data_IF_529688855059
#
_entry.id   IF_529688855059
#
_cell.length_a   1.000
_cell.length_b   1.000
_cell.length_c   1.000
_cell.angle_alpha   90.00
_cell.angle_beta   90.00
_cell.angle_gamma   90.00
#
_symmetry.space_group_name_H-M   'P 1'
#
loop_
_entity.id
_entity.type
_entity.pdbx_description
1 polymer ?
#
# COMPACT_ATOMS: atom_id res chain seq x y z
N UNK A 1 8.65 -14.53 3.89
CA UNK A 1 9.41 -13.31 4.26
C UNK A 1 8.13 -12.95 5.24
N UNK A 2 7.81 -13.11 6.77
CA UNK A 2 6.68 -12.92 7.76
C UNK A 2 7.20 -11.08 7.74
N UNK A 3 6.27 -10.43 7.48
CA UNK A 3 5.70 -8.87 8.05
C UNK A 3 4.72 -8.93 8.64
N UNK A 4 5.02 -8.15 9.76
CA UNK A 4 4.03 -7.52 10.74
C UNK A 4 4.01 -6.56 11.25
N UNK A 5 2.97 -5.55 11.09
CA UNK A 5 2.73 -4.09 11.59
C UNK A 5 2.10 -3.78 12.96
N UNK A 6 3.33 -2.95 13.33
CA UNK A 6 3.25 -2.70 15.37
C UNK A 6 2.67 -1.43 15.58
N UNK A 7 1.76 -1.73 16.46
CA UNK A 7 1.12 -0.27 16.62
C UNK A 7 1.60 1.08 17.12
N UNK A 8 2.70 0.76 17.17
CA UNK A 8 3.49 2.20 17.07
C UNK A 8 3.72 2.44 16.04
N UNK A 9 3.68 2.28 14.41
CA UNK A 9 3.64 2.53 13.19
C UNK A 9 4.52 2.01 12.44
N UNK A 10 6.13 1.23 13.03
CA UNK A 10 6.61 0.42 12.73
C UNK A 10 6.43 -1.01 11.77
N UNK A 11 7.28 -1.40 11.05
CA UNK A 11 6.95 -2.86 10.90
C UNK A 11 7.67 -4.09 11.05
N UNK A 12 7.94 -5.05 11.38
CA UNK A 12 8.68 -6.13 12.01
C UNK A 12 8.42 -6.99 11.16
N UNK A 13 9.95 -7.29 10.25
CA UNK A 13 10.22 -8.16 9.11
C UNK A 13 11.26 -9.21 9.70
N UNK A 14 10.57 -10.25 9.31
CA UNK A 14 11.64 -11.20 9.40
C UNK A 14 12.59 -11.69 8.77
N UNK A 15 13.69 -12.05 8.64
CA UNK A 15 14.90 -12.32 8.06
C UNK A 15 14.78 -13.37 7.27
N UNK A 16 15.88 -13.57 5.89
CA UNK A 16 15.90 -15.29 5.15
C UNK A 16 16.15 -16.22 6.19
N UNK A 17 16.97 -15.67 7.55
CA UNK A 17 16.95 -16.62 8.36
C UNK A 17 15.98 -16.68 9.70
N UNK A 18 15.57 -17.94 9.77
CA UNK A 18 14.17 -17.94 10.44
C UNK A 18 14.55 -17.25 12.08
N UNK A 19 13.90 -16.50 12.52
CA UNK A 19 14.00 -17.00 14.29
C UNK A 19 15.03 -14.89 14.49
N UNK A 20 14.85 -13.99 13.11
CA UNK A 20 15.28 -13.03 13.40
C UNK A 20 14.74 -12.06 13.00
N UNK A 21 14.36 -10.66 13.12
CA UNK A 21 13.37 -9.92 13.28
C UNK A 21 13.82 -8.52 13.06
N UNK A 22 13.79 -7.58 11.84
CA UNK A 22 13.94 -6.65 12.01
C UNK A 22 13.34 -5.54 11.75
N UNK A 23 13.56 -4.48 12.38
CA UNK A 23 12.06 -3.37 12.67
C UNK A 23 12.59 -2.33 11.68
N UNK A 24 11.40 -1.93 10.61
CA UNK A 24 11.49 -1.25 9.41
C UNK A 24 10.61 -0.12 9.69
N UNK A 25 11.57 1.16 9.82
CA UNK A 25 10.41 2.73 10.28
C UNK A 25 10.08 3.37 8.66
N UNK A 26 8.97 3.55 8.19
CA UNK A 26 8.69 3.86 6.68
C UNK A 26 8.97 5.06 6.73
N UNK A 27 7.99 6.35 8.17
CA UNK A 27 8.34 7.30 8.33
C UNK A 27 9.95 7.92 8.10
N UNK A 28 10.57 6.95 8.71
CA UNK A 28 12.16 7.72 8.95
C UNK A 28 13.31 7.18 7.38
N UNK A 29 12.76 6.20 7.25
CA UNK A 29 13.53 5.38 5.60
C UNK A 29 14.44 4.77 6.14
N UNK A 30 13.51 4.09 7.82
CA UNK A 30 15.35 3.68 8.67
C UNK A 30 14.91 1.58 8.39
N UNK A 31 16.01 1.58 8.58
CA UNK A 31 15.95 -0.06 9.17
C UNK A 31 17.25 -0.75 10.28
N UNK A 32 17.12 -1.19 10.57
CA UNK A 32 17.81 -1.75 12.09
C UNK A 32 18.40 -3.45 11.68
N UNK A 33 17.94 -3.40 10.42
CA UNK A 33 19.47 -4.79 9.63
C UNK A 33 20.74 -4.26 9.73
N UNK A 34 21.72 -5.12 9.44
CA UNK A 34 22.98 -5.19 9.93
C UNK A 34 22.98 -4.21 8.33
N UNK A 35 22.79 -4.75 7.12
CA UNK A 35 23.14 -4.08 5.82
C UNK A 35 22.82 -2.79 5.33
N UNK A 36 22.28 -2.45 6.32
CA UNK A 36 21.35 -0.65 6.49
C UNK A 36 22.23 -0.08 7.07
N UNK A 37 22.13 -0.61 8.69
CA UNK A 37 23.48 -0.07 9.28
C UNK A 37 24.43 0.06 9.23
N UNK A 38 25.50 -0.82 8.53
CA UNK A 38 26.70 -0.92 7.69
C UNK A 38 26.84 -0.18 6.85
N UNK A 39 25.85 -0.13 5.47
CA UNK A 39 26.41 0.23 4.34
C UNK A 39 25.59 1.31 3.44
N UNK A 40 23.94 1.50 4.29
CA UNK A 40 22.86 2.01 3.26
C UNK A 40 22.75 3.32 4.35
N UNK A 41 22.71 3.58 6.05
CA UNK A 41 22.46 4.60 6.64
C UNK A 41 23.23 5.96 6.26
N UNK A 42 24.18 5.53 5.39
CA UNK A 42 25.29 7.27 4.98
C UNK A 42 24.82 7.46 3.80
N UNK A 43 24.34 6.85 2.74
CA UNK A 43 24.01 7.08 1.65
C UNK A 43 22.33 6.96 1.00
N UNK A 44 21.64 7.20 2.51
CA UNK A 44 19.86 6.93 2.20
C UNK A 44 19.64 5.90 1.55
N UNK A 45 20.46 4.70 1.28
CA UNK A 45 19.81 3.59 0.30
C UNK A 45 18.71 2.77 0.93
N UNK A 46 18.14 2.01 0.36
CA UNK A 46 16.86 1.24 1.12
C UNK A 46 17.35 0.13 0.80
N UNK A 47 17.29 -0.82 2.28
CA UNK A 47 17.53 -2.34 2.04
C UNK A 47 16.58 -2.97 1.93
N UNK A 48 16.51 -4.78 1.71
CA UNK A 48 15.58 -5.49 0.98
C UNK A 48 14.36 -5.38 2.15
N UNK A 49 14.29 -5.19 3.23
CA UNK A 49 13.66 -5.41 4.43
C UNK A 49 12.53 -3.55 4.02
N UNK A 50 13.31 -2.68 3.75
CA UNK A 50 12.46 -1.35 3.47
C UNK A 50 11.22 -1.85 2.47
N UNK A 51 12.11 -2.11 1.22
CA UNK A 51 11.41 -2.54 -0.16
C UNK A 51 10.36 -3.29 0.16
N UNK A 52 10.62 -4.70 0.68
CA UNK A 52 9.70 -5.56 1.58
C UNK A 52 8.23 -4.90 1.90
N UNK A 53 8.54 -3.68 2.82
CA UNK A 53 7.50 -3.06 3.67
C UNK A 53 6.84 -2.14 2.93
N UNK A 54 7.82 -1.60 2.02
CA UNK A 54 7.01 -0.67 0.93
C UNK A 54 6.28 -1.51 0.08
N UNK A 55 6.82 -2.81 -0.63
CA UNK A 55 5.96 -3.37 -1.85
C UNK A 55 4.45 -3.87 -0.86
N UNK A 56 4.48 -4.76 0.16
CA UNK A 56 3.35 -4.73 1.17
C UNK A 56 2.53 -3.95 1.90
N UNK A 57 3.12 -2.43 2.19
CA UNK A 57 2.22 -1.24 2.34
C UNK A 57 1.43 -1.21 0.77
N UNK A 58 2.55 -1.01 -0.36
CA UNK A 58 1.62 -0.65 -1.32
C UNK A 58 0.92 -2.18 -2.02
N UNK A 59 0.99 -3.19 -1.66
CA UNK A 59 0.38 -4.38 -2.30
C UNK A 59 -1.16 -4.41 -1.40
N UNK A 60 -1.19 -3.94 -0.44
CA UNK A 60 -2.61 -3.89 0.15
C UNK A 60 -3.43 -3.31 -0.82
N UNK A 61 -3.11 -2.10 -1.05
CA UNK A 61 -4.21 -1.01 -2.07
C UNK A 61 -4.36 -2.08 -3.68
N UNK A 62 -3.40 -2.81 -3.95
CA UNK A 62 -3.84 -3.79 -5.10
C UNK A 62 -5.16 -4.69 -5.16
N UNK A 63 -5.30 -5.72 -3.76
CA UNK A 63 -6.29 -6.21 -3.96
C UNK A 63 -7.56 -5.58 -3.72
N UNK A 64 -7.47 -4.70 -2.82
CA UNK A 64 -8.59 -3.24 -2.81
C UNK A 64 -9.01 -2.44 -3.67
N UNK A 65 -8.18 -2.39 -5.04
CA UNK A 65 -8.17 -1.48 -6.54
C UNK A 65 -9.04 -2.53 -7.25
N UNK A 66 -8.55 -3.49 -7.77
CA UNK A 66 -9.20 -4.85 -8.76
C UNK A 66 -10.42 -5.20 -7.97
N UNK A 67 -10.76 -5.03 -6.64
CA UNK A 67 -12.13 -5.04 -6.25
C UNK A 67 -13.17 -3.95 -6.40
N UNK A 68 -12.23 -2.93 -6.29
CA UNK A 68 -13.46 -1.27 -6.81
C UNK A 68 -13.56 -1.69 -8.28
N UNK A 69 -12.28 -1.93 -8.94
CA UNK A 69 -12.74 -1.63 -10.44
C UNK A 69 -13.92 -3.36 -11.26
N UNK A 70 -13.98 -3.76 -10.35
CA UNK A 70 -14.46 -5.02 -10.73
C UNK A 70 -16.43 -5.17 -10.00
N UNK A 71 -16.24 -4.54 -9.13
CA UNK A 71 -17.34 -3.82 -8.36
C UNK A 71 -18.47 -2.82 -9.16
N UNK A 72 -17.44 -1.72 -9.96
CA UNK A 72 -18.12 -0.42 -10.47
C UNK A 72 -18.58 -1.33 -12.08
N UNK A 73 -17.61 -2.27 -12.47
CA UNK A 73 -17.49 -2.71 -13.73
C UNK A 73 -19.61 -3.79 -14.19
N UNK A 74 -19.34 -4.19 -12.54
CA UNK A 74 -20.58 -4.84 -12.58
C UNK A 74 -21.78 -4.44 -12.32
N UNK A 75 -21.77 -3.46 -11.33
CA UNK A 75 -22.80 -2.30 -10.98
C UNK A 75 -22.76 -1.18 -11.81
N UNK A 76 -22.60 -0.98 -12.94
CA UNK A 76 -22.21 0.65 -13.61
C UNK A 76 -23.43 1.09 -13.88
N UNK A 77 -24.06 2.59 -13.84
CA UNK A 77 -23.57 3.27 -12.69
C UNK A 77 -23.59 3.31 -11.08
N UNK A 78 -22.54 3.77 -10.63
CA UNK A 78 -22.32 3.28 -9.03
C UNK A 78 -22.32 4.79 -8.47
N UNK A 79 -22.91 5.44 -7.98
CA UNK A 79 -23.09 6.50 -7.00
C UNK A 79 -21.20 6.19 -6.37
N UNK A 80 -21.00 7.76 -6.31
CA UNK A 80 -19.53 8.29 -5.66
C UNK A 80 -19.69 7.56 -4.08
N UNK A 81 -20.57 8.08 -2.98
CA UNK A 81 -21.03 8.22 -1.75
C UNK A 81 -21.30 6.53 -1.75
N UNK A 82 -21.61 5.79 -2.50
CA UNK A 82 -21.97 4.18 -1.98
C UNK A 82 -20.45 3.46 -2.30
N UNK A 83 -19.62 4.16 -3.46
CA UNK A 83 -18.56 3.29 -3.58
C UNK A 83 -17.01 3.56 -2.32
N UNK A 84 -17.22 5.07 -2.02
CA UNK A 84 -16.71 5.68 -0.63
C UNK A 84 -16.74 4.37 0.28
N UNK A 85 -18.05 4.85 0.68
CA UNK A 85 -18.48 3.63 1.79
C UNK A 85 -17.94 2.50 1.96
N UNK A 86 -18.26 2.01 0.61
CA UNK A 86 -17.56 0.46 0.54
C UNK A 86 -16.54 0.06 0.55
N UNK A 87 -15.62 0.88 -0.21
CA UNK A 87 -14.17 0.52 -0.33
C UNK A 87 -13.00 2.31 0.65
N UNK A 88 -13.58 3.18 0.87
CA UNK A 88 -13.07 4.20 1.24
C UNK A 88 -12.83 5.36 0.20
N UNK A 89 -12.48 6.54 0.82
CA UNK A 89 -12.27 7.79 0.03
C UNK A 89 -10.55 7.44 -0.54
N UNK A 90 -9.62 7.20 0.29
CA UNK A 90 -8.57 7.28 -0.23
C UNK A 90 -8.16 5.97 -1.49
N UNK A 91 -8.77 5.14 -1.43
CA UNK A 91 -9.07 4.20 -2.61
C UNK A 91 -9.12 4.65 -3.95
N UNK A 92 -10.71 5.22 -3.28
CA UNK A 92 -11.56 5.48 -4.63
C UNK A 92 -10.56 6.84 -5.42
N UNK A 93 -10.15 7.83 -4.52
CA UNK A 93 -9.48 9.40 -4.90
C UNK A 93 -8.00 8.86 -5.58
N UNK A 94 -7.76 8.04 -4.76
CA UNK A 94 -5.75 7.34 -5.14
C UNK A 94 -6.42 6.95 -7.16
N UNK A 95 -7.80 6.28 -6.95
CA UNK A 95 -7.90 5.49 -8.55
C UNK A 95 -8.77 5.91 -9.77
N UNK A 96 -9.18 7.80 -9.37
CA UNK A 96 -9.92 9.16 -9.71
C UNK A 96 -8.44 9.52 -10.20
N UNK A 97 -7.45 9.73 -9.38
CA UNK A 97 -6.58 10.37 -10.08
C UNK A 97 -5.32 9.86 -11.02
N UNK A 98 -5.64 8.76 -10.76
CA UNK A 98 -4.37 7.40 -11.67
C UNK A 98 -5.73 7.58 -13.20
N UNK A 99 -6.66 7.85 -13.09
CA UNK A 99 -7.43 8.31 -14.46
C UNK A 99 -8.12 6.87 -14.61
N UNK A 100 -8.10 5.37 -13.82
CA UNK A 100 -9.06 4.37 -13.60
C UNK A 100 -10.35 4.61 -13.63
N UNK A 101 -11.07 5.41 -12.75
CA UNK A 101 -12.33 5.49 -12.69
C UNK A 101 -12.35 7.15 -13.24
N UNK A 102 -13.52 7.04 -13.80
CA UNK A 102 -14.13 8.69 -13.94
C UNK A 102 -15.56 8.89 -13.30
N UNK A 103 -15.41 10.17 -12.38
CA UNK A 103 -17.03 10.80 -12.47
C UNK A 103 -17.38 11.35 -12.75
N UNK A 104 -18.69 11.41 -12.85
CA UNK A 104 -19.31 12.33 -13.52
C UNK A 104 -20.93 12.31 -13.25
N UNK A 105 -21.30 13.56 -12.58
CA UNK A 105 -22.33 14.02 -12.11
C UNK A 105 -22.55 12.94 -10.75
N UNK A 106 -21.57 13.01 -9.55
CA UNK A 106 -21.99 12.01 -8.67
C UNK A 106 -21.74 10.77 -9.11
N UNK A 107 -21.55 10.20 -10.40
CA UNK A 107 -21.26 9.02 -10.50
C UNK A 107 -20.32 8.00 -10.95
N UNK A 108 -19.92 7.23 -10.44
CA UNK A 108 -18.49 6.87 -10.93
C UNK A 108 -18.65 5.45 -11.82
N UNK A 109 -17.73 5.81 -12.89
CA UNK A 109 -17.73 4.74 -14.45
C UNK A 109 -15.94 4.68 -14.53
N UNK A 110 -15.59 3.39 -14.73
CA UNK A 110 -14.70 2.95 -15.52
C UNK A 110 -14.62 3.87 -16.98
N UNK A 111 -13.19 4.50 -17.21
CA UNK A 111 -12.91 4.88 -18.42
C UNK A 111 -12.40 3.68 -19.19
N UNK A 112 -13.00 2.92 -20.12
CA UNK A 112 -12.92 2.09 -21.03
C UNK A 112 -12.08 2.80 -22.48
#
# INVERSE_FOLDING_TARGET
MGIQKQPDGTFQVESSKKGKFYTVDLSKGSCTCPFFRFSLQRVHGECKHILAVKDMAQGRDQKSYEGIISFVKKHQPVESISLIKEFGEDAVDDLLSRGELIEKDGMIKILE
#
